data_IF_408727682900
#
_entry.id   IF_408727682900
#
_cell.length_a   1.000
_cell.length_b   1.000
_cell.length_c   1.000
_cell.angle_alpha   90.00
_cell.angle_beta   90.00
_cell.angle_gamma   90.00
#
_symmetry.space_group_name_H-M   'P 1'
#
loop_
_entity.id
_entity.type
_entity.pdbx_description
1 polymer ?
#
# COMPACT_ATOMS: atom_id res chain seq x y z
N UNK A 1 -37.69 0.83 -3.35
CA UNK A 1 -37.20 2.00 -2.69
C UNK A 1 -36.41 2.12 -3.94
N UNK A 2 -36.50 3.21 -4.41
CA UNK A 2 -35.81 4.33 -5.55
C UNK A 2 -34.57 4.86 -4.94
N UNK A 3 -33.34 3.98 -5.08
CA UNK A 3 -32.08 5.19 -5.10
C UNK A 3 -32.60 6.80 -5.74
N UNK A 4 -32.51 7.51 -5.24
CA UNK A 4 -32.37 9.22 -5.97
C UNK A 4 -31.21 9.28 -6.72
N UNK A 5 -31.37 9.72 -7.27
CA UNK A 5 -30.10 10.82 -8.66
C UNK A 5 -29.82 11.39 -8.08
N UNK A 6 -27.98 11.18 -8.31
CA UNK A 6 -27.24 12.28 -7.62
C UNK A 6 -27.06 13.55 -8.37
N UNK A 7 -27.17 15.10 -7.47
CA UNK A 7 -26.84 16.02 -8.01
C UNK A 7 -26.11 15.85 -9.06
N UNK A 8 -25.99 17.17 -9.75
CA UNK A 8 -24.36 17.59 -10.27
C UNK A 8 -23.22 18.30 -9.16
N UNK A 9 -23.65 18.51 -8.06
CA UNK A 9 -22.48 18.98 -7.12
C UNK A 9 -22.24 17.54 -6.30
N UNK A 10 -23.20 16.98 -6.12
CA UNK A 10 -22.57 16.11 -5.48
C UNK A 10 -22.06 14.57 -6.64
N UNK A 11 -22.09 14.21 -7.88
CA UNK A 11 -21.23 13.75 -8.64
C UNK A 11 -19.78 14.51 -8.06
N UNK A 12 -20.09 16.29 -8.62
CA UNK A 12 -18.38 16.95 -8.32
C UNK A 12 -17.61 16.80 -7.08
N UNK A 13 -18.90 16.35 -6.09
CA UNK A 13 -17.99 16.30 -4.82
C UNK A 13 -17.59 14.82 -4.78
N UNK A 14 -17.77 13.87 -5.19
CA UNK A 14 -17.61 12.34 -5.21
C UNK A 14 -16.14 12.41 -6.46
N UNK A 15 -16.35 13.20 -7.57
CA UNK A 15 -14.80 12.95 -8.13
C UNK A 15 -13.83 13.86 -7.43
N UNK A 16 -14.18 14.97 -6.97
CA UNK A 16 -13.17 15.62 -6.02
C UNK A 16 -12.60 14.67 -5.64
N UNK A 17 -13.25 13.73 -4.69
CA UNK A 17 -12.29 13.08 -3.52
C UNK A 17 -11.93 11.86 -3.64
N UNK A 18 -12.45 11.54 -4.94
CA UNK A 18 -11.83 10.08 -5.83
C UNK A 18 -10.48 10.81 -6.78
N UNK A 19 -10.10 11.77 -6.99
CA UNK A 19 -9.05 12.54 -7.40
C UNK A 19 -8.12 12.57 -6.80
N UNK A 20 -8.63 13.14 -5.17
CA UNK A 20 -7.43 12.61 -3.89
C UNK A 20 -7.00 11.57 -3.69
N UNK A 21 -7.77 10.48 -3.68
CA UNK A 21 -7.75 9.14 -3.44
C UNK A 21 -6.26 8.57 -4.57
N UNK A 22 -6.70 9.46 -5.64
CA UNK A 22 -6.15 8.57 -6.89
C UNK A 22 -4.32 9.47 -6.54
N UNK A 23 -4.34 10.41 -6.52
CA UNK A 23 -3.30 11.25 -6.22
C UNK A 23 -2.22 10.72 -4.96
N UNK A 24 -2.80 10.59 -4.11
CA UNK A 24 -2.04 9.78 -3.32
C UNK A 24 -1.62 8.74 -3.31
N UNK A 25 -2.39 7.68 -3.74
CA UNK A 25 -2.22 6.12 -4.20
C UNK A 25 -0.90 6.23 -5.28
N UNK A 26 -1.11 7.18 -6.28
CA UNK A 26 0.01 6.87 -7.08
C UNK A 26 1.66 7.49 -6.53
N UNK A 27 1.55 8.69 -5.65
CA UNK A 27 2.59 8.94 -4.78
C UNK A 27 3.42 7.53 -3.96
N UNK A 28 2.08 7.30 -3.39
CA UNK A 28 2.29 6.38 -2.29
C UNK A 28 3.40 5.01 -2.97
N UNK A 29 2.32 4.86 -4.49
CA UNK A 29 3.07 3.43 -5.31
C UNK A 29 4.31 3.73 -5.53
N UNK A 30 5.13 5.21 -5.73
CA UNK A 30 6.26 5.59 -6.17
C UNK A 30 6.99 5.68 -5.28
N UNK A 31 7.10 5.79 -4.20
CA UNK A 31 7.55 5.43 -3.02
C UNK A 31 7.72 3.87 -2.70
N UNK A 32 6.99 3.41 -2.72
CA UNK A 32 7.10 1.86 -2.40
C UNK A 32 7.86 1.25 -3.27
N UNK A 33 7.46 1.61 -4.75
CA UNK A 33 9.11 0.92 -5.80
C UNK A 33 10.15 1.35 -5.87
N UNK A 34 10.80 2.76 -4.98
CA UNK A 34 11.54 3.06 -5.39
C UNK A 34 12.41 2.36 -3.89
N UNK A 35 11.64 2.06 -2.62
CA UNK A 35 12.04 1.30 -1.57
C UNK A 35 12.47 -0.33 -1.85
N UNK A 36 11.36 -0.68 -2.39
CA UNK A 36 11.59 -2.05 -2.77
C UNK A 36 12.21 -2.49 -4.01
N UNK A 37 12.80 -1.54 -4.78
CA UNK A 37 13.79 -1.77 -5.90
C UNK A 37 14.96 -1.72 -5.49
N UNK A 38 15.44 -0.54 -4.37
CA UNK A 38 16.37 -0.41 -3.55
C UNK A 38 16.79 -1.72 -2.95
N UNK A 39 15.86 -2.06 -1.77
CA UNK A 39 16.26 -3.41 -1.34
C UNK A 39 15.87 -4.37 -1.77
N UNK A 40 14.82 -5.12 -2.78
CA UNK A 40 15.81 -6.37 -4.05
C UNK A 40 16.13 -6.39 -4.51
N UNK A 41 17.49 -4.75 -5.09
CA UNK A 41 18.41 -4.63 -5.96
C UNK A 41 17.74 -5.47 -7.85
N UNK A 42 16.61 -4.75 -7.78
CA UNK A 42 15.86 -5.24 -9.20
C UNK A 42 15.08 -4.00 -9.52
N UNK A 43 14.76 -3.66 -10.37
CA UNK A 43 12.96 -3.22 -10.75
C UNK A 43 12.26 -3.44 -10.27
N UNK A 44 11.25 -2.88 -10.10
CA UNK A 44 9.86 -3.16 -9.03
C UNK A 44 9.06 -2.12 -10.38
N UNK A 45 7.90 -2.69 -10.68
CA UNK A 45 6.71 -1.79 -10.99
C UNK A 45 5.72 -2.23 -9.98
N UNK A 46 5.17 -1.29 -9.63
CA UNK A 46 3.42 -1.51 -9.08
C UNK A 46 2.31 -0.89 -10.14
N UNK A 47 1.36 -1.67 -10.46
CA UNK A 47 -0.11 -1.62 -10.85
C UNK A 47 -1.10 -0.94 -9.62
N UNK A 48 -1.64 -0.48 -9.94
CA UNK A 48 -3.07 -0.39 -8.86
C UNK A 48 -4.05 -1.30 -9.18
N UNK A 49 -4.51 -2.09 -8.32
CA UNK A 49 -5.13 -2.71 -8.14
C UNK A 49 -6.77 -2.37 -7.56
N UNK A 50 -7.80 -1.52 -8.53
CA UNK A 50 -8.65 -0.50 -7.76
C UNK A 50 -9.83 -2.04 -7.51
N UNK A 51 -10.35 -2.04 -6.01
CA UNK A 51 -11.44 -2.97 -5.46
C UNK A 51 -11.36 -4.27 -5.42
N UNK A 52 -10.10 -4.51 -4.80
CA UNK A 52 -9.97 -6.07 -4.68
C UNK A 52 -10.34 -6.73 -3.64
N UNK A 53 -10.80 -6.01 -2.61
CA UNK A 53 -11.28 -6.57 -1.38
C UNK A 53 -12.12 -5.13 -0.76
N UNK A 54 -13.46 -5.24 0.16
CA UNK A 54 -13.65 -4.30 0.83
C UNK A 54 -12.66 -4.33 2.12
N UNK A 55 -12.60 -3.06 2.23
CA UNK A 55 -11.04 -2.39 3.29
C UNK A 55 -11.68 -2.95 4.49
N UNK A 56 -11.02 -3.97 5.32
CA UNK A 56 -11.17 -3.94 6.76
C UNK A 56 -11.22 -2.44 7.42
N UNK A 57 -12.13 -2.37 8.60
CA UNK A 57 -11.91 -1.63 9.68
C UNK A 57 -10.83 -1.91 10.83
N UNK A 58 -9.35 -0.53 10.53
CA UNK A 58 -8.39 -1.18 11.13
C UNK A 58 -8.24 0.53 12.40
N UNK A 59 -7.53 0.20 13.31
CA UNK A 59 -6.95 1.27 14.04
C UNK A 59 -5.79 2.04 13.62
N UNK A 60 -4.89 1.40 13.03
CA UNK A 60 -3.68 1.38 12.71
C UNK A 60 -3.28 0.85 10.83
N UNK A 61 -2.39 1.12 10.30
CA UNK A 61 -2.10 0.68 8.82
C UNK A 61 -1.86 -0.76 8.96
N UNK A 62 -2.45 -1.92 7.85
CA UNK A 62 -2.43 -2.95 8.00
C UNK A 62 -1.73 -3.91 6.67
N UNK A 63 -0.60 -3.85 6.50
CA UNK A 63 0.10 -4.78 5.18
C UNK A 63 -0.57 -6.12 5.16
N UNK A 64 -1.26 -6.50 4.16
CA UNK A 64 -1.34 -7.80 3.36
C UNK A 64 -0.23 -7.97 2.48
N UNK A 65 0.32 -8.84 2.60
CA UNK A 65 1.48 -9.51 1.68
C UNK A 65 1.07 -10.62 1.30
N UNK A 66 1.22 -10.82 -0.10
CA UNK A 66 1.14 -12.46 -0.42
C UNK A 66 2.10 -13.66 -0.54
N UNK A 67 2.48 -14.87 -0.30
CA UNK A 67 3.01 -15.66 -0.71
C UNK A 67 3.95 -15.45 -1.65
N UNK A 68 3.60 -14.93 -2.81
CA UNK A 68 4.60 -14.18 -3.88
C UNK A 68 5.59 -13.39 -3.87
N UNK A 69 5.06 -12.05 -3.28
CA UNK A 69 6.22 -11.02 -2.82
C UNK A 69 6.38 -11.74 -0.95
N UNK A 70 6.46 -12.23 -0.42
CA UNK A 70 6.87 -12.91 0.74
C UNK A 70 7.93 -13.68 0.11
N UNK A 71 7.78 -14.56 -1.17
CA UNK A 71 8.90 -15.53 -1.42
C UNK A 71 9.77 -14.64 -2.21
N UNK A 72 9.83 -14.04 -2.90
CA UNK A 72 10.66 -12.88 -3.42
C UNK A 72 11.71 -12.19 -3.02
N UNK A 73 11.22 -11.38 -1.41
CA UNK A 73 11.39 -10.72 -0.56
C UNK A 73 12.81 -11.68 -0.02
N UNK A 74 12.37 -13.09 0.59
CA UNK A 74 13.43 -13.92 1.15
C UNK A 74 14.38 -14.28 0.17
N UNK A 75 14.15 -14.84 -1.10
CA UNK A 75 15.03 -15.33 -2.33
C UNK A 75 16.13 -14.05 -2.24
N UNK A 76 16.06 -12.72 -2.31
CA UNK A 76 16.63 -11.41 -2.72
C UNK A 76 17.64 -11.13 -1.41
N UNK A 77 16.82 -11.31 0.04
CA UNK A 77 17.43 -11.08 1.07
C UNK A 77 18.87 -12.33 1.65
N UNK A 78 18.45 -13.63 1.41
CA UNK A 78 18.77 -14.84 1.58
C UNK A 78 20.00 -15.44 0.81
N UNK A 79 20.53 -15.00 -0.41
CA UNK A 79 20.97 -15.18 -1.64
C UNK A 79 20.53 -16.64 -1.84
N UNK A 80 19.33 -17.32 -0.99
CA UNK A 80 18.86 -18.25 -2.09
C UNK A 80 18.14 -18.14 -3.59
N UNK A 81 18.58 -19.42 -3.98
CA UNK A 81 17.58 -19.56 -5.15
C UNK A 81 16.59 -19.74 -5.23
N UNK A 82 14.94 -18.98 -5.10
CA UNK A 82 13.95 -18.81 -4.10
C UNK A 82 13.50 -20.62 -4.26
N UNK A 83 12.77 -20.46 -2.75
CA UNK A 83 12.18 -22.29 -2.49
C UNK A 83 11.13 -21.45 -3.52
N UNK A 84 10.85 -22.55 -4.71
CA UNK A 84 9.10 -22.80 -5.16
C UNK A 84 8.16 -23.54 -4.30
N UNK A 85 8.16 -22.17 -3.02
CA UNK A 85 6.77 -22.79 -2.76
C UNK A 85 6.40 -21.12 -1.92
N UNK A 86 5.05 -21.45 -1.16
CA UNK A 86 4.70 -20.05 -0.60
C UNK A 86 5.44 -20.12 0.70
N UNK A 87 6.20 -19.12 0.95
CA UNK A 87 6.79 -18.28 2.30
C UNK A 87 6.02 -18.41 3.00
N UNK A 88 5.85 -18.77 4.04
CA UNK A 88 4.91 -19.24 5.34
C UNK A 88 4.98 -17.84 6.72
N UNK A 89 6.07 -16.57 5.95
CA UNK A 89 6.58 -15.98 6.33
C UNK A 89 7.20 -15.01 6.10
N UNK A 90 6.19 -13.52 6.64
CA UNK A 90 6.55 -12.43 5.48
C UNK A 90 7.88 -11.83 7.12
N UNK A 91 8.75 -11.21 6.44
CA UNK A 91 10.01 -10.87 6.93
C UNK A 91 9.89 -9.45 7.74
N UNK A 92 10.29 -9.34 9.20
CA UNK A 92 9.85 -7.80 9.44
C UNK A 92 10.60 -7.07 9.02
N UNK A 93 11.64 -7.03 7.86
CA UNK A 93 12.41 -6.12 7.49
C UNK A 93 11.78 -5.19 6.40
N UNK A 94 10.89 -6.36 5.82
CA UNK A 94 9.54 -5.69 4.40
C UNK A 94 8.71 -5.15 5.18
N UNK A 95 8.15 -5.38 6.25
CA UNK A 95 6.70 -4.43 7.19
C UNK A 95 7.73 -3.17 7.32
N UNK A 96 8.53 -2.60 7.87
CA UNK A 96 9.15 -2.37 8.50
C UNK A 96 9.66 -0.97 7.30
N UNK A 97 10.23 -1.47 5.92
CA UNK A 97 10.12 -0.51 5.09
C UNK A 97 9.08 -0.30 4.23
N UNK A 98 7.82 -0.96 4.47
CA UNK A 98 6.78 -0.39 3.96
C UNK A 98 6.46 0.84 4.75
N UNK A 99 6.28 0.26 5.94
CA UNK A 99 5.52 1.64 7.25
C UNK A 99 6.33 3.02 7.26
N UNK A 100 7.77 2.33 6.69
CA UNK A 100 8.62 3.96 6.37
C UNK A 100 8.17 4.63 5.05
N UNK A 101 8.20 4.09 4.05
CA UNK A 101 7.82 4.48 3.28
C UNK A 101 6.02 5.23 3.30
N UNK A 102 4.95 4.62 3.66
CA UNK A 102 3.71 4.70 3.81
C UNK A 102 3.42 6.31 5.10
N UNK A 103 4.53 6.23 6.31
CA UNK A 103 4.53 7.14 7.35
C UNK A 103 5.45 8.23 6.54
N UNK A 104 6.55 8.64 5.65
CA UNK A 104 7.11 9.78 5.24
C UNK A 104 5.99 9.97 3.46
N UNK A 105 5.48 9.18 2.72
CA UNK A 105 4.61 9.70 1.90
C UNK A 105 3.01 10.36 2.37
N UNK A 106 2.69 9.77 3.70
CA UNK A 106 1.30 10.59 4.24
C UNK A 106 1.54 11.89 4.82
N UNK A 107 3.05 12.21 5.62
CA UNK A 107 3.41 13.82 6.31
C UNK A 107 3.75 14.31 5.62
N UNK A 108 4.46 13.93 4.33
CA UNK A 108 4.54 14.69 2.98
C UNK A 108 3.09 15.87 2.32
N UNK A 109 2.14 15.22 2.20
CA UNK A 109 1.18 15.60 1.82
C UNK A 109 0.00 14.65 2.82
N UNK A 110 -0.59 15.30 3.79
CA UNK A 110 -1.48 14.82 4.23
C UNK A 110 -2.80 15.04 3.82
N UNK A 111 -3.90 14.20 4.06
CA UNK A 111 -5.65 14.56 3.34
C UNK A 111 -6.48 13.39 3.94
N UNK A 112 -7.31 12.85 3.23
CA UNK A 112 -8.38 12.30 4.02
C UNK A 112 -7.65 10.66 3.50
N UNK A 113 -7.84 9.71 4.61
CA UNK A 113 -7.06 8.75 3.65
C UNK A 113 -7.49 7.71 3.20
N UNK A 114 -7.78 7.08 2.21
CA UNK A 114 -8.45 6.05 1.51
C UNK A 114 -8.62 4.93 2.22
N UNK A 115 -9.97 4.03 1.84
CA UNK A 115 -10.07 3.28 3.33
C UNK A 115 -9.43 1.97 3.16
N UNK A 116 -8.77 1.67 2.15
CA UNK A 116 -7.50 0.74 1.19
C UNK A 116 -7.00 1.00 0.05
N UNK A 117 -5.83 -0.08 -0.14
CA UNK A 117 -5.11 0.63 -1.44
C UNK A 117 -4.61 -0.83 -1.42
N UNK A 118 -4.75 -1.16 -2.94
CA UNK A 118 -3.90 -2.40 -3.55
C UNK A 118 -2.80 -2.09 -5.08
N UNK A 119 -1.90 -2.87 -4.89
CA UNK A 119 -0.65 -3.28 -5.81
C UNK A 119 -0.18 -4.52 -5.78
N UNK A 120 -0.22 -4.75 -7.85
CA UNK A 120 -0.02 -5.30 -8.02
C UNK A 120 1.87 -5.32 -8.31
N UNK A 121 2.52 -5.77 -7.95
CA UNK A 121 4.15 -5.61 -7.36
C UNK A 121 4.73 -7.13 -8.98
N UNK A 122 5.62 -6.79 -9.83
CA UNK A 122 6.23 -7.19 -10.47
C UNK A 122 7.79 -6.84 -10.54
N UNK A 123 8.36 -7.66 -10.15
CA UNK A 123 9.75 -7.62 -9.92
C UNK A 123 10.77 -8.90 -10.22
N UNK A 124 11.75 -9.16 -11.47
CA UNK A 124 12.65 -10.17 -11.23
C UNK A 124 12.05 -11.50 -11.88
N UNK A 125 10.65 -11.31 -13.40
CA UNK A 125 10.10 -12.45 -13.26
C UNK A 125 9.12 -12.87 -12.30
N UNK A 126 8.78 -12.34 -11.39
CA UNK A 126 7.98 -12.54 -9.84
C UNK A 126 6.81 -11.52 -10.00
N UNK A 127 5.67 -12.10 -9.86
CA UNK A 127 4.63 -11.24 -9.66
C UNK A 127 3.63 -11.59 -8.12
N UNK A 128 3.66 -10.24 -7.55
CA UNK A 128 2.59 -10.51 -6.11
C UNK A 128 1.74 -8.92 -6.07
N UNK A 129 0.47 -9.56 -4.91
CA UNK A 129 -0.20 -8.76 -4.42
C UNK A 129 0.21 -7.79 -3.12
N UNK A 130 0.17 -6.76 -3.02
CA UNK A 130 0.09 -6.25 -1.67
C UNK A 130 -0.85 -5.40 -1.78
N UNK A 131 -2.09 -4.93 -0.47
CA UNK A 131 -2.76 -4.64 -0.26
C UNK A 131 -2.28 -3.83 1.27
N UNK A 132 -3.27 -2.82 1.52
CA UNK A 132 -3.18 -1.84 2.88
C UNK A 132 -4.83 -1.41 3.27
N UNK A 133 -4.58 -1.72 4.36
CA UNK A 133 -6.39 -1.17 5.40
C UNK A 133 -5.69 0.25 5.66
N UNK A 134 -6.40 1.58 5.79
CA UNK A 134 -5.63 2.59 6.35
C UNK A 134 -6.65 3.04 7.43
N UNK A 135 -6.67 3.71 8.57
CA UNK A 135 -7.62 3.86 9.46
C UNK A 135 -8.36 5.08 8.71
N UNK A 136 -9.49 4.63 9.22
CA UNK A 136 -10.77 5.62 8.60
C UNK A 136 -10.50 7.80 9.11
N UNK A 137 -9.90 7.56 10.06
CA UNK A 137 -9.53 9.00 10.24
C UNK A 137 -8.02 9.50 10.30
N UNK A 138 -7.85 10.54 9.63
CA UNK A 138 -6.69 11.17 9.07
C UNK A 138 -5.87 10.94 10.65
N UNK A 139 -6.63 11.43 11.47
CA UNK A 139 -5.63 11.79 12.73
C UNK A 139 -4.94 10.69 13.54
N UNK A 140 -5.47 9.10 13.26
CA UNK A 140 -4.84 8.00 13.72
C UNK A 140 -3.93 7.69 12.63
N UNK A 141 -4.10 7.72 11.61
CA UNK A 141 -2.62 7.30 10.86
C UNK A 141 -1.31 8.81 10.65
N UNK A 142 -1.96 9.91 11.28
CA UNK A 142 -0.86 11.22 11.19
C UNK A 142 -0.47 10.86 12.66
N UNK A 143 -0.99 10.05 13.92
CA UNK A 143 -0.63 9.63 14.88
C UNK A 143 0.78 8.89 14.97
N UNK A 144 0.31 7.60 14.00
CA UNK A 144 0.88 6.72 13.54
C UNK A 144 1.97 6.75 13.23
N UNK A 145 2.05 7.81 11.66
CA UNK A 145 3.17 7.87 10.91
C UNK A 145 4.46 8.64 11.26
N UNK A 146 3.90 9.81 12.69
CA UNK A 146 5.13 10.22 13.76
C UNK A 146 5.09 9.33 14.05
N UNK A 147 4.99 8.19 15.27
CA UNK A 147 5.46 7.20 16.13
C UNK A 147 6.30 6.67 15.15
N UNK A 148 5.76 6.34 13.89
CA UNK A 148 6.50 5.32 13.11
C UNK A 148 8.03 6.07 12.53
N UNK A 149 8.11 7.04 12.29
CA UNK A 149 9.54 7.92 11.96
C UNK A 149 10.22 8.25 13.16
N UNK A 150 9.85 8.34 14.23
CA UNK A 150 10.34 8.89 15.57
C UNK A 150 10.99 7.70 16.22
N UNK A 151 10.89 6.18 15.38
CA UNK A 151 11.39 5.34 16.24
C UNK A 151 12.79 4.74 15.34
#
# INVERSE_FOLDING_TARGET
>A
MALAELSAEEIAFLDMSRASDERFSARLAQGLAGVLAARLRTAVTLESLQALRPPVAADAPHWTVDAGLAALWAARRLGSRAPAGRAAFVPRGLYRALNAALAERWLDAPGEPPPGLGWRIRAAGCEGVLLLDLPRAARDLDHWAKETISR
#
